data_IF_534260845347
#
_entry.id   IF_534260845347
#
_cell.length_a   1.000
_cell.length_b   1.000
_cell.length_c   1.000
_cell.angle_alpha   90.00
_cell.angle_beta   90.00
_cell.angle_gamma   90.00
#
_symmetry.space_group_name_H-M   'P 1'
#
loop_
_entity.id
_entity.type
_entity.pdbx_description
1 polymer ?
#
# COMPACT_ATOMS: atom_id res chain seq x y z
N UNK A 1 6.99 -11.82 16.60
CA UNK A 1 5.98 -10.24 15.55
C UNK A 1 5.29 -9.52 16.64
N UNK A 2 6.22 -8.13 15.89
CA UNK A 2 5.59 -7.01 16.29
C UNK A 2 4.52 -6.69 15.77
N UNK A 3 3.24 -6.15 16.68
CA UNK A 3 2.20 -5.93 15.87
C UNK A 3 1.93 -4.55 16.03
N UNK A 4 2.22 -4.10 14.94
CA UNK A 4 2.66 -2.42 14.71
C UNK A 4 0.70 -2.05 15.01
N UNK A 5 1.00 -0.98 15.94
CA UNK A 5 -0.64 -0.22 15.84
C UNK A 5 -0.79 0.66 14.92
N UNK A 6 -1.03 0.75 13.90
CA UNK A 6 -1.53 1.70 13.01
C UNK A 6 -2.59 2.16 13.07
N UNK A 7 -2.72 3.91 13.60
CA UNK A 7 -3.77 4.73 14.12
C UNK A 7 -4.39 5.68 12.89
N UNK A 8 -4.36 5.18 11.75
CA UNK A 8 -5.16 5.72 10.66
C UNK A 8 -6.82 5.10 10.65
N UNK A 9 -7.72 6.12 10.58
CA UNK A 9 -9.27 5.87 10.65
C UNK A 9 -9.39 5.44 8.85
N UNK A 10 -10.04 3.98 8.93
CA UNK A 10 -9.89 3.50 7.40
C UNK A 10 -11.41 3.16 7.64
N UNK A 11 -11.91 3.56 6.50
CA UNK A 11 -13.47 3.94 6.81
C UNK A 11 -14.06 2.52 5.34
N UNK A 12 -13.18 2.05 4.70
CA UNK A 12 -14.08 1.06 3.76
C UNK A 12 -13.96 -0.37 4.61
N UNK A 13 -14.83 -0.68 4.14
CA UNK A 13 -15.46 -2.37 4.52
C UNK A 13 -14.21 -3.27 4.46
N UNK A 14 -14.50 -4.06 5.18
CA UNK A 14 -13.17 -5.36 5.24
C UNK A 14 -13.92 -5.98 3.94
N UNK A 15 -12.85 -6.16 3.09
CA UNK A 15 -12.80 -6.78 2.24
C UNK A 15 -12.01 -8.22 2.28
N UNK A 16 -12.47 -8.81 2.17
CA UNK A 16 -11.36 -10.09 1.49
C UNK A 16 -10.19 -10.26 0.36
N UNK A 17 -9.26 -10.14 0.78
CA UNK A 17 -8.26 -9.94 -0.42
C UNK A 17 -7.55 -11.37 -0.95
N UNK A 18 -7.47 -12.04 -2.24
CA UNK A 18 -6.64 -12.62 -2.29
C UNK A 18 -5.37 -12.60 -2.76
N UNK A 19 -4.19 -12.13 -1.89
CA UNK A 19 -2.59 -11.45 -2.12
C UNK A 19 -2.35 -12.43 -3.52
N UNK A 20 -2.37 -13.26 -3.94
CA UNK A 20 -1.93 -13.97 -5.12
C UNK A 20 -2.75 -13.31 -6.33
N UNK A 21 -3.64 -12.76 -6.28
CA UNK A 21 -4.45 -12.36 -7.72
C UNK A 21 -4.41 -10.63 -7.61
N UNK A 22 -4.29 -10.35 -6.21
CA UNK A 22 -4.31 -8.11 -5.74
C UNK A 22 -3.65 -7.77 -6.90
N UNK A 23 -2.40 -7.94 -7.23
CA UNK A 23 -1.52 -7.35 -8.38
C UNK A 23 -1.30 -7.94 -9.88
N UNK A 24 -1.79 -9.26 -10.13
CA UNK A 24 -1.69 -10.04 -11.15
C UNK A 24 -2.68 -9.87 -11.93
N UNK A 25 -3.66 -10.56 -11.43
CA UNK A 25 -5.14 -10.72 -12.19
C UNK A 25 -5.93 -8.83 -12.05
N UNK A 26 -5.77 -8.61 -10.96
CA UNK A 26 -6.49 -7.28 -10.07
C UNK A 26 -5.61 -6.21 -10.56
N UNK A 27 -4.51 -5.93 -10.63
CA UNK A 27 -3.90 -4.88 -10.75
C UNK A 27 -4.31 -4.18 -11.41
N UNK A 28 -4.89 -4.30 -12.64
CA UNK A 28 -5.66 -2.88 -13.33
C UNK A 28 -7.43 -2.47 -12.60
N UNK A 29 -7.25 -3.01 -11.43
CA UNK A 29 -8.50 -2.46 -10.19
C UNK A 29 -8.01 -1.30 -9.68
N UNK A 30 -8.88 -0.03 -9.43
CA UNK A 30 -8.47 0.95 -8.36
C UNK A 30 -7.76 0.37 -7.20
N UNK A 31 -6.93 1.29 -6.80
CA UNK A 31 -6.38 1.26 -5.23
C UNK A 31 -7.28 1.79 -4.42
N UNK A 32 -7.87 1.42 -3.53
CA UNK A 32 -8.78 1.84 -2.39
C UNK A 32 -7.96 2.99 -1.05
N UNK A 33 -7.64 3.54 -0.85
CA UNK A 33 -6.48 4.26 -0.14
C UNK A 33 -7.74 4.22 1.07
N UNK A 34 -8.66 4.24 1.20
CA UNK A 34 -9.41 3.74 2.25
C UNK A 34 -9.57 2.80 3.18
N UNK A 35 -9.18 1.72 2.50
CA UNK A 35 -9.23 0.13 2.78
C UNK A 35 -7.83 -0.07 3.15
N UNK A 36 -8.16 -0.55 4.88
CA UNK A 36 -6.99 -1.20 6.02
C UNK A 36 -6.23 -2.17 5.16
N UNK A 37 -7.15 -3.15 4.25
CA UNK A 37 -6.73 -4.37 4.40
C UNK A 37 -5.89 -4.16 2.44
N UNK A 38 -6.35 -3.05 1.80
CA UNK A 38 -5.61 -2.80 0.87
C UNK A 38 -4.39 -2.22 0.80
N UNK A 39 -4.35 -0.98 1.63
CA UNK A 39 -2.80 -0.41 2.27
C UNK A 39 -2.15 -1.07 2.94
N UNK A 40 -2.25 -1.92 3.49
CA UNK A 40 -1.67 -3.44 4.49
C UNK A 40 -0.51 -4.34 3.42
N UNK A 41 -1.68 -4.54 2.78
CA UNK A 41 -1.07 -5.50 1.30
C UNK A 41 0.09 -4.37 0.30
N UNK A 42 -0.53 -3.57 0.28
CA UNK A 42 0.63 -2.31 -0.88
C UNK A 42 1.68 -2.39 0.02
N UNK A 43 1.94 -2.10 1.25
CA UNK A 43 2.96 -1.72 2.12
C UNK A 43 3.80 -2.97 2.46
N UNK A 44 3.06 -4.28 2.20
CA UNK A 44 3.79 -5.26 2.77
C UNK A 44 4.58 -5.78 1.47
N UNK A 45 4.23 -5.45 0.07
CA UNK A 45 4.51 -5.43 -1.03
C UNK A 45 6.10 -4.52 -1.52
N UNK A 46 6.00 -3.37 -1.12
CA UNK A 46 6.74 -2.11 -0.99
C UNK A 46 7.67 -2.20 -0.07
N UNK A 47 7.17 -2.53 1.00
CA UNK A 47 8.56 -2.74 2.41
C UNK A 47 9.22 -4.19 2.17
N UNK A 48 8.83 -5.29 1.63
CA UNK A 48 9.62 -6.43 1.21
C UNK A 48 10.33 -6.40 0.03
N UNK A 49 10.01 -5.40 -1.03
CA UNK A 49 10.67 -5.24 -2.24
C UNK A 49 12.20 -4.50 -2.15
N UNK A 50 12.07 -2.94 -1.33
CA UNK A 50 12.49 -2.01 -1.06
C UNK A 50 13.36 -2.51 -0.16
N UNK A 51 13.26 -3.65 0.92
CA UNK A 51 13.83 -4.16 2.01
C UNK A 51 14.05 -2.94 3.20
N UNK A 52 12.85 -2.29 3.60
CA UNK A 52 12.42 -1.25 4.64
C UNK A 52 11.97 -1.96 5.64
N UNK A 53 12.56 -1.55 6.92
CA UNK A 53 12.70 -2.33 8.11
C UNK A 53 11.98 -1.20 9.39
N UNK A 54 12.54 -0.56 8.83
CA UNK A 54 12.62 0.89 10.04
C UNK A 54 11.33 1.18 10.02
N UNK A 55 10.99 1.80 11.12
CA UNK A 55 9.56 2.45 11.82
C UNK A 55 9.19 3.81 11.17
N UNK A 56 10.27 4.59 10.72
CA UNK A 56 10.31 5.94 10.35
C UNK A 56 9.37 5.58 8.59
N UNK A 57 10.46 5.07 8.02
CA UNK A 57 10.03 4.83 6.32
C UNK A 57 8.45 4.03 6.22
N UNK A 58 8.87 3.19 7.59
CA UNK A 58 6.98 2.17 6.94
C UNK A 58 5.70 3.62 7.60
N UNK A 59 5.96 4.32 7.87
CA UNK A 59 5.09 5.52 8.47
C UNK A 59 4.88 6.15 7.15
N UNK A 60 5.56 7.06 6.88
CA UNK A 60 5.39 7.63 5.67
C UNK A 60 5.47 6.38 4.30
N UNK A 61 5.55 5.66 4.03
CA UNK A 61 4.80 5.03 3.02
C UNK A 61 3.65 4.73 3.28
N UNK A 62 3.00 4.39 4.28
CA UNK A 62 1.76 4.86 4.55
C UNK A 62 0.67 5.87 4.39
N UNK A 63 1.32 6.37 5.06
CA UNK A 63 1.10 8.09 4.64
C UNK A 63 0.96 8.45 3.35
N UNK A 64 2.41 8.23 2.36
CA UNK A 64 2.01 8.38 1.08
C UNK A 64 0.70 7.32 -0.01
N UNK A 65 0.63 6.90 0.78
CA UNK A 65 -0.13 5.36 0.03
C UNK A 65 -1.62 6.05 0.17
N UNK A 66 -2.08 6.70 1.70
CA UNK A 66 -2.97 7.68 2.30
C UNK A 66 -3.28 9.19 1.53
N UNK A 67 -2.60 9.78 0.80
CA UNK A 67 -2.91 10.98 0.97
C UNK A 67 -2.26 11.86 -0.24
N UNK A 68 -1.16 11.06 -0.78
CA UNK A 68 0.15 11.97 -0.96
C UNK A 68 0.49 10.91 -2.95
N UNK A 69 -0.25 10.08 -3.19
CA UNK A 69 -0.44 9.22 -4.52
C UNK A 69 -0.67 10.37 -5.55
N UNK A 70 0.18 9.97 -6.50
CA UNK A 70 0.06 10.89 -7.67
C UNK A 70 -1.10 10.88 -8.96
N UNK A 71 -1.81 11.49 -8.95
CA UNK A 71 -3.01 11.68 -9.80
C UNK A 71 -3.15 10.61 -10.90
N UNK A 72 -2.09 10.28 -11.39
CA UNK A 72 -1.60 9.14 -12.53
C UNK A 72 -1.83 7.57 -12.07
N UNK A 73 -1.43 7.45 -10.55
CA UNK A 73 -1.42 6.30 -9.90
C UNK A 73 -3.15 5.76 -9.79
N UNK A 74 -3.68 5.52 -11.14
CA UNK A 74 -5.40 5.19 -10.91
C UNK A 74 -5.18 3.89 -10.55
N UNK A 75 -4.82 3.10 -10.49
CA UNK A 75 -4.94 1.33 -10.25
C UNK A 75 -3.81 0.78 -9.38
N UNK A 76 -4.10 -0.14 -8.90
CA UNK A 76 -3.10 -1.19 -7.65
C UNK A 76 -1.82 -1.35 -8.73
N UNK A 77 -1.67 -1.77 -9.87
CA UNK A 77 -0.36 -2.11 -10.44
C UNK A 77 0.43 -0.90 -10.69
N UNK A 78 -0.20 0.40 -10.94
CA UNK A 78 0.65 1.40 -11.35
C UNK A 78 0.95 2.34 -9.95
N UNK A 79 0.25 2.31 -8.46
CA UNK A 79 0.68 2.37 -7.34
C UNK A 79 1.79 1.57 -6.85
N UNK A 80 2.06 0.40 -7.02
CA UNK A 80 3.17 -0.40 -6.89
C UNK A 80 3.90 0.05 -7.47
N UNK A 81 4.43 -0.03 -9.06
CA UNK A 81 5.03 0.42 -9.25
C UNK A 81 5.89 1.93 -9.40
N UNK A 82 5.13 2.55 -9.30
CA UNK A 82 5.67 3.87 -9.14
C UNK A 82 6.01 4.19 -7.40
N UNK A 83 5.37 3.30 -6.47
CA UNK A 83 6.41 3.46 -5.10
C UNK A 83 7.85 3.06 -5.05
N UNK A 84 8.10 1.51 -5.67
CA UNK A 84 8.90 0.65 -5.62
C UNK A 84 9.96 1.01 -6.36
N UNK A 85 9.49 2.54 -7.50
CA UNK A 85 10.85 2.71 -8.54
C UNK A 85 11.15 4.66 -7.51
N UNK A 86 10.61 5.04 -6.93
CA UNK A 86 10.09 6.65 -6.90
C UNK A 86 10.18 7.00 -5.14
N UNK A 87 9.64 5.56 -4.20
CA UNK A 87 10.07 6.11 -3.22
C UNK A 87 11.03 6.17 -2.05
N UNK A 88 11.86 6.98 -1.80
CA UNK A 88 12.49 7.41 -1.01
C UNK A 88 12.43 7.49 0.57
N UNK A 89 13.49 6.53 0.95
CA UNK A 89 12.95 6.66 2.46
C UNK A 89 14.51 6.97 3.55
#
# INVERSE_FOLDING_TARGET
MNSYNFTLEYTSPKREIDKEKYFEEEGSLAFDTHSLEETKIMMQAISSGLSIKDEYSLKKLEILLRYDLPFFATNRRLVRNWLMENFIF
#
